data_IF_502402349526
#
_entry.id   IF_502402349526
#
_cell.length_a   1.000
_cell.length_b   1.000
_cell.length_c   1.000
_cell.angle_alpha   90.00
_cell.angle_beta   90.00
_cell.angle_gamma   90.00
#
_symmetry.space_group_name_H-M   'P 1'
#
loop_
_entity.id
_entity.type
_entity.pdbx_description
1 polymer ?
#
# COMPACT_ATOMS: atom_id res chain seq x y z
N UNK A 1 -9.22 40.32 -1.63
CA UNK A 1 -8.43 39.55 -2.65
C UNK A 1 -7.58 38.43 -1.75
N UNK A 2 -8.29 36.93 -1.81
CA UNK A 2 -8.47 35.97 -1.35
C UNK A 2 -6.45 35.93 -1.87
N UNK A 3 -5.47 35.32 -1.40
CA UNK A 3 -4.09 35.39 -1.63
C UNK A 3 -3.87 33.88 -1.74
N UNK A 4 -4.41 33.18 -3.57
CA UNK A 4 -4.16 31.74 -3.68
C UNK A 4 -2.77 31.80 -3.89
N UNK A 5 -2.43 31.36 -3.03
CA UNK A 5 -0.56 30.75 -3.03
C UNK A 5 -0.61 29.76 -3.74
N UNK A 6 0.35 29.60 -4.39
CA UNK A 6 0.98 28.92 -5.73
C UNK A 6 0.33 27.70 -5.10
N UNK A 7 0.84 27.02 -3.91
CA UNK A 7 1.11 25.80 -3.24
C UNK A 7 -0.60 25.28 -3.30
N UNK A 8 -1.61 26.00 -3.30
CA UNK A 8 -2.77 25.84 -2.45
C UNK A 8 -3.44 25.15 -4.04
N UNK A 9 -3.06 25.70 -5.25
CA UNK A 9 -3.46 25.46 -6.55
C UNK A 9 -2.89 23.78 -6.87
N UNK A 10 -1.72 23.74 -6.71
CA UNK A 10 -0.93 22.17 -6.79
C UNK A 10 -1.81 21.49 -5.72
N UNK A 11 -2.01 21.38 -4.88
CA UNK A 11 -2.52 20.48 -3.83
C UNK A 11 -3.73 20.38 -4.06
N UNK A 12 -4.89 21.00 -4.47
CA UNK A 12 -5.97 20.61 -5.20
C UNK A 12 -5.93 20.08 -6.04
N UNK A 13 -4.79 20.03 -7.13
CA UNK A 13 -4.63 19.21 -8.82
C UNK A 13 -4.33 17.93 -7.86
N UNK A 14 -3.31 17.73 -7.07
CA UNK A 14 -2.92 16.19 -6.46
C UNK A 14 -4.46 15.51 -6.02
N UNK A 15 -5.20 16.32 -5.26
CA UNK A 15 -6.28 15.43 -4.41
C UNK A 15 -6.66 15.20 -5.45
N UNK A 16 -7.55 15.75 -6.47
CA UNK A 16 -8.42 15.62 -7.64
C UNK A 16 -7.85 14.14 -8.80
N UNK A 17 -6.43 14.59 -8.85
CA UNK A 17 -5.43 13.13 -9.75
C UNK A 17 -5.92 12.14 -8.73
N UNK A 18 -5.27 12.03 -7.51
CA UNK A 18 -5.62 11.14 -6.34
C UNK A 18 -6.68 10.26 -6.20
N UNK A 19 -7.88 11.44 -6.54
CA UNK A 19 -9.32 10.77 -6.33
C UNK A 19 -9.53 10.22 -7.48
N UNK A 20 -9.47 10.70 -8.21
CA UNK A 20 -9.23 9.53 -9.57
C UNK A 20 -8.72 8.39 -9.96
N UNK A 21 -7.50 8.53 -9.16
CA UNK A 21 -6.61 7.10 -9.23
C UNK A 21 -7.74 6.17 -8.35
N UNK A 22 -7.91 6.60 -7.18
CA UNK A 22 -8.34 5.73 -6.21
C UNK A 22 -9.76 5.17 -6.70
N UNK A 23 -10.87 5.84 -7.06
CA UNK A 23 -11.90 6.16 -7.31
C UNK A 23 -11.62 4.36 -8.76
N UNK A 24 -10.62 4.91 -9.56
CA UNK A 24 -10.72 3.86 -10.60
C UNK A 24 -9.83 2.35 -10.19
N UNK A 25 -9.14 2.56 -9.42
CA UNK A 25 -8.18 1.58 -8.71
C UNK A 25 -9.46 0.43 -7.76
N UNK A 26 -10.54 1.36 -6.98
CA UNK A 26 -11.00 0.99 -6.00
C UNK A 26 -11.95 -0.08 -6.87
N UNK A 27 -12.31 0.49 -7.74
CA UNK A 27 -13.67 -0.06 -8.92
C UNK A 27 -13.29 -1.22 -9.77
N UNK A 28 -11.83 -1.40 -9.71
CA UNK A 28 -11.31 -2.71 -10.74
C UNK A 28 -10.20 -3.29 -10.08
N UNK A 29 -10.31 -3.13 -8.64
CA UNK A 29 -9.66 -4.30 -7.38
C UNK A 29 -10.70 -5.73 -7.51
N UNK A 30 -10.59 -6.54 -7.93
CA UNK A 30 -11.70 -7.85 -7.16
C UNK A 30 -10.10 -8.93 -6.40
N UNK A 31 -9.05 -8.62 -6.27
CA UNK A 31 -8.17 -10.16 -5.82
C UNK A 31 -8.04 -10.35 -4.58
N UNK A 32 -8.04 -9.46 -3.38
CA UNK A 32 -7.26 -9.24 -2.05
C UNK A 32 -7.63 -9.70 -1.06
N UNK A 33 -9.44 -10.29 -1.83
CA UNK A 33 -10.12 -10.48 -0.31
C UNK A 33 -9.82 -11.80 0.43
N UNK A 34 -8.92 -12.58 -0.57
CA UNK A 34 -8.17 -13.90 0.25
C UNK A 34 -7.64 -13.87 1.49
N UNK A 35 -6.72 -12.85 2.15
CA UNK A 35 -6.00 -12.80 3.26
C UNK A 35 -7.67 -12.76 4.56
N UNK A 36 -8.52 -11.95 4.22
CA UNK A 36 -9.43 -11.64 5.30
C UNK A 36 -10.28 -13.05 4.97
N UNK A 37 -10.84 -13.91 4.00
CA UNK A 37 -10.99 -15.02 4.30
C UNK A 37 -9.83 -16.52 4.77
N UNK A 38 -9.04 -16.74 4.20
CA UNK A 38 -8.40 -17.73 4.66
C UNK A 38 -6.94 -17.31 4.62
N UNK A 39 -6.34 -16.05 4.73
CA UNK A 39 -4.72 -15.80 4.83
C UNK A 39 -4.05 -16.32 6.15
N UNK A 40 -4.95 -16.36 6.98
CA UNK A 40 -4.48 -15.92 8.49
C UNK A 40 -4.97 -16.98 9.26
N UNK A 41 -6.49 -17.57 9.06
CA UNK A 41 -7.19 -18.88 9.99
C UNK A 41 -7.51 -19.70 8.82
N UNK A 42 -7.36 -20.83 9.23
CA UNK A 42 -7.81 -22.05 8.50
C UNK A 42 -9.35 -22.28 8.62
N UNK A 43 -10.34 -21.53 7.80
CA UNK A 43 -11.95 -20.96 8.03
C UNK A 43 -12.52 -22.91 8.18
N UNK A 44 -12.24 -23.65 7.61
CA UNK A 44 -12.60 -25.37 8.24
C UNK A 44 -12.80 -25.41 9.45
N UNK A 45 -11.97 -24.81 10.57
CA UNK A 45 -11.92 -25.00 11.70
C UNK A 45 -12.80 -24.53 12.74
N UNK A 46 -13.35 -23.50 12.14
CA UNK A 46 -14.24 -22.38 12.67
C UNK A 46 -15.63 -22.88 12.15
N UNK A 47 -16.50 -22.14 13.39
CA UNK A 47 -18.04 -21.69 13.23
C UNK A 47 -18.25 -20.53 12.35
N UNK A 48 -19.43 -20.63 11.88
CA UNK A 48 -20.21 -19.50 11.64
C UNK A 48 -19.90 -17.93 12.87
N UNK A 49 -19.91 -18.71 14.22
CA UNK A 49 -20.12 -17.85 15.31
C UNK A 49 -19.04 -17.32 15.62
N UNK A 50 -18.00 -18.00 15.55
CA UNK A 50 -16.73 -17.96 15.49
C UNK A 50 -16.00 -17.04 14.96
N UNK A 51 -16.56 -17.20 13.46
CA UNK A 51 -15.78 -16.32 12.54
C UNK A 51 -16.26 -15.05 12.60
N UNK A 52 -17.39 -14.91 13.05
CA UNK A 52 -18.34 -13.89 13.12
C UNK A 52 -17.79 -12.90 14.40
N UNK A 53 -17.28 -13.32 15.20
CA UNK A 53 -16.42 -12.84 16.49
C UNK A 53 -15.08 -12.62 15.98
N UNK A 54 -14.79 -12.83 15.34
CA UNK A 54 -13.08 -12.79 14.67
C UNK A 54 -13.30 -11.46 14.08
N UNK A 55 -14.00 -11.73 12.67
CA UNK A 55 -14.54 -10.55 11.94
C UNK A 55 -14.79 -9.33 12.57
N UNK A 56 -15.91 -9.51 13.34
CA UNK A 56 -16.31 -8.29 14.30
C UNK A 56 -15.68 -7.43 15.02
N UNK A 57 -14.21 -8.22 15.93
CA UNK A 57 -13.18 -8.15 16.63
C UNK A 57 -12.11 -6.99 15.68
N UNK A 58 -11.40 -7.60 14.49
CA UNK A 58 -11.11 -6.80 13.61
C UNK A 58 -11.49 -5.69 13.46
N UNK A 59 -12.64 -5.56 12.78
CA UNK A 59 -13.35 -4.60 12.82
C UNK A 59 -13.69 -3.26 13.49
N UNK A 60 -13.43 -3.67 14.66
CA UNK A 60 -13.46 -2.64 15.90
C UNK A 60 -12.40 -2.09 16.17
N UNK A 61 -11.44 -3.28 16.28
CA UNK A 61 -9.93 -2.68 16.40
C UNK A 61 -9.49 -1.34 14.89
N UNK A 62 -9.63 -2.30 13.93
CA UNK A 62 -9.56 -1.44 12.83
C UNK A 62 -9.85 -0.14 13.19
N UNK A 63 -10.73 -0.11 12.89
CA UNK A 63 -11.78 1.81 13.29
C UNK A 63 -10.77 2.20 14.87
N UNK A 64 -10.61 1.63 15.65
CA UNK A 64 -10.69 2.58 16.87
C UNK A 64 -8.85 2.78 16.47
N UNK A 65 -8.23 1.94 15.90
CA UNK A 65 -6.67 1.67 15.99
C UNK A 65 -5.99 3.11 14.72
N UNK A 66 -7.03 2.75 13.94
CA UNK A 66 -6.69 4.19 12.34
C UNK A 66 -7.31 5.70 12.95
N UNK A 67 -8.69 5.72 13.43
CA UNK A 67 -8.77 6.63 14.21
C UNK A 67 -8.18 7.76 15.03
N UNK A 68 -7.10 6.63 15.75
CA UNK A 68 -6.33 7.25 16.67
C UNK A 68 -4.88 7.77 15.73
N UNK A 69 -3.78 6.62 14.87
CA UNK A 69 -2.94 7.66 14.04
C UNK A 69 -3.57 8.50 13.09
N UNK A 70 -4.82 8.51 12.69
CA UNK A 70 -5.35 9.59 11.67
C UNK A 70 -5.52 10.83 12.50
N UNK A 71 -5.86 10.81 14.10
CA UNK A 71 -5.89 11.92 14.80
C UNK A 71 -4.41 12.50 15.35
N UNK A 72 -3.72 11.89 15.56
CA UNK A 72 -2.25 11.99 15.76
C UNK A 72 -1.65 12.57 14.45
N UNK A 73 -1.97 12.66 13.04
CA UNK A 73 -1.40 12.56 11.72
C UNK A 73 -0.14 12.17 11.59
N UNK A 74 -0.78 10.73 11.83
CA UNK A 74 0.63 9.78 11.84
C UNK A 74 0.09 8.46 10.46
N UNK A 75 0.69 8.39 9.45
CA UNK A 75 0.61 7.77 8.53
C UNK A 75 0.87 6.41 8.71
N UNK A 76 0.48 5.37 8.72
CA UNK A 76 -0.20 3.68 9.32
C UNK A 76 -0.46 3.08 7.95
N UNK A 77 -0.06 2.06 8.08
CA UNK A 77 -0.15 0.65 7.14
C UNK A 77 -1.43 0.02 7.28
N UNK A 78 -2.57 -0.21 6.61
CA UNK A 78 -3.73 -0.76 6.39
C UNK A 78 -3.50 -2.25 6.24
N UNK A 79 -2.29 -2.87 5.50
CA UNK A 79 -2.50 -4.24 5.65
C UNK A 79 -1.66 -4.51 6.68
N UNK A 80 -0.67 -3.97 7.37
CA UNK A 80 -0.03 -4.43 8.47
C UNK A 80 -0.90 -4.21 9.49
N UNK A 81 -1.74 -3.68 9.65
CA UNK A 81 -2.91 -3.28 10.76
C UNK A 81 -3.99 -4.43 10.66
N UNK A 82 -4.78 -5.14 9.45
CA UNK A 82 -5.06 -5.97 9.15
C UNK A 82 -4.89 -7.02 9.23
N UNK A 83 -4.00 -7.60 9.04
CA UNK A 83 -2.84 -8.64 8.85
C UNK A 83 -2.91 -9.13 10.82
N UNK A 84 -2.19 -8.28 11.70
CA UNK A 84 -2.07 -8.62 13.29
C UNK A 84 -3.03 -8.13 13.81
N UNK A 85 -4.51 -7.80 13.28
CA UNK A 85 -5.82 -7.47 14.04
C UNK A 85 -6.31 -9.04 13.77
N UNK A 86 -6.31 -9.67 12.51
CA UNK A 86 -6.51 -11.16 12.27
C UNK A 86 -6.06 -12.24 12.85
N UNK A 87 -4.80 -12.02 13.00
CA UNK A 87 -4.03 -12.71 13.48
C UNK A 87 -4.34 -12.93 14.98
N UNK A 88 -4.27 -11.41 15.25
CA UNK A 88 -4.68 -11.16 17.28
C UNK A 88 -6.08 -12.14 17.44
N UNK A 89 -7.22 -11.86 16.88
CA UNK A 89 -8.45 -12.07 16.66
C UNK A 89 -8.40 -13.71 16.80
N UNK A 90 -7.99 -14.39 15.82
CA UNK A 90 -7.81 -15.73 15.85
C UNK A 90 -6.95 -16.43 16.45
N UNK A 91 -5.60 -15.74 17.54
CA UNK A 91 -4.95 -16.26 17.90
C UNK A 91 -5.50 -16.32 19.41
N UNK A 92 -6.99 -15.03 19.53
CA UNK A 92 -7.17 -15.62 20.99
C UNK A 92 -8.51 -16.32 20.97
N UNK A 93 -9.26 -16.74 20.23
CA UNK A 93 -10.03 -17.74 19.59
C UNK A 93 -9.32 -19.20 19.91
N UNK A 94 -8.58 -19.07 18.94
CA UNK A 94 -7.36 -20.53 18.86
C UNK A 94 -6.98 -20.98 20.68
N UNK A 95 -6.88 -19.97 20.83
CA UNK A 95 -6.64 -20.39 22.56
C UNK A 95 -7.55 -20.84 23.70
N UNK A 96 -8.71 -20.10 23.32
CA UNK A 96 -9.95 -20.82 24.15
C UNK A 96 -10.46 -22.59 23.44
N UNK A 97 -10.55 -22.37 22.00
CA UNK A 97 -10.94 -23.76 21.35
C UNK A 97 -10.20 -24.72 21.93
N UNK A 98 -8.28 -24.45 21.72
CA UNK A 98 -7.58 -25.37 22.28
C UNK A 98 -7.82 -25.93 23.81
N UNK A 99 -7.68 -24.79 24.67
CA UNK A 99 -8.49 -24.88 25.94
C UNK A 99 -9.73 -25.79 26.33
N UNK A 100 -10.71 -25.69 25.60
CA UNK A 100 -11.47 -26.53 25.66
C UNK A 100 -11.55 -28.23 24.91
N UNK A 101 -10.39 -27.90 24.03
CA UNK A 101 -10.59 -29.31 22.96
C UNK A 101 -9.40 -29.65 22.82
N UNK A 102 -8.75 -30.68 23.83
CA UNK A 102 -6.90 -31.05 23.64
C UNK A 102 -6.99 -31.81 22.81
N UNK A 103 -7.73 -32.10 21.37
CA UNK A 103 -7.08 -32.54 20.61
C UNK A 103 -6.64 -31.80 19.29
N UNK A 104 -7.08 -30.38 19.23
CA UNK A 104 -6.86 -29.36 18.47
C UNK A 104 -5.32 -28.77 19.02
N UNK A 105 -4.57 -28.71 17.75
CA UNK A 105 -3.42 -27.73 17.73
C UNK A 105 -3.75 -26.73 17.19
N UNK A 106 -2.73 -25.44 18.23
CA UNK A 106 -2.52 -23.92 17.45
C UNK A 106 -2.56 -24.30 15.81
N UNK A 107 -1.22 -24.90 15.25
CA UNK A 107 -0.82 -25.15 13.89
C UNK A 107 -2.20 -25.52 13.05
N UNK A 108 -3.34 -26.19 13.33
CA UNK A 108 -4.42 -26.71 12.90
C UNK A 108 -5.43 -25.54 12.79
N UNK A 109 -5.32 -24.14 13.80
CA UNK A 109 -6.25 -23.54 13.59
C UNK A 109 -5.68 -22.12 12.74
N UNK A 110 -4.02 -21.89 13.41
CA UNK A 110 -3.58 -20.38 12.69
C UNK A 110 -2.82 -21.09 11.26
N UNK A 111 -3.11 -20.65 10.20
CA UNK A 111 -1.86 -20.28 8.84
C UNK A 111 -0.40 -19.81 8.91
N UNK A 112 0.44 -20.59 10.02
CA UNK A 112 1.45 -20.14 10.76
C UNK A 112 2.73 -19.48 9.99
N UNK A 113 2.84 -20.51 8.78
CA UNK A 113 3.83 -20.52 7.41
C UNK A 113 3.02 -19.33 6.61
N UNK A 114 2.12 -18.75 6.35
CA UNK A 114 1.73 -18.02 5.42
C UNK A 114 1.41 -16.59 6.43
N UNK A 115 1.65 -16.17 7.80
CA UNK A 115 1.50 -15.20 9.13
C UNK A 115 2.55 -14.98 8.91
N UNK A 116 3.76 -15.90 9.22
CA UNK A 116 5.28 -15.78 9.54
C UNK A 116 5.79 -15.58 7.78
N UNK A 117 5.56 -16.23 6.84
CA UNK A 117 5.46 -15.00 5.42
C UNK A 117 5.17 -13.94 5.53
N UNK A 118 4.03 -13.02 5.84
CA UNK A 118 3.65 -12.23 5.44
C UNK A 118 4.31 -10.97 6.51
N UNK A 119 4.89 -11.27 7.30
CA UNK A 119 5.25 -10.52 8.59
C UNK A 119 6.74 -10.55 8.68
N UNK A 120 7.47 -11.50 7.55
CA UNK A 120 8.53 -11.32 7.10
C UNK A 120 8.82 -10.35 6.07
N UNK A 121 7.89 -10.44 4.90
CA UNK A 121 8.05 -10.20 4.18
C UNK A 121 7.86 -7.75 4.41
N UNK A 122 6.63 -7.61 5.30
CA UNK A 122 6.29 -6.42 5.63
C UNK A 122 8.25 -5.85 5.91
N UNK A 123 8.61 -6.50 6.65
CA UNK A 123 10.46 -5.99 7.75
C UNK A 123 11.13 -6.00 6.31
N UNK A 124 11.16 -7.28 5.20
CA UNK A 124 11.90 -7.23 4.10
C UNK A 124 11.91 -5.70 3.53
N UNK A 125 10.40 -5.78 3.11
CA UNK A 125 10.02 -4.42 2.24
C UNK A 125 10.31 -3.52 2.32
N UNK A 126 10.46 -3.24 3.60
CA UNK A 126 10.96 -1.28 4.37
C UNK A 126 12.32 -1.55 3.78
N UNK A 127 13.14 -2.63 4.50
CA UNK A 127 14.82 -2.47 4.00
C UNK A 127 15.11 -2.66 2.36
N UNK A 128 14.22 -3.35 1.60
CA UNK A 128 14.59 -3.17 0.01
C UNK A 128 13.96 -1.63 -0.28
N UNK A 129 13.08 -1.09 0.03
CA UNK A 129 12.77 0.04 0.04
C UNK A 129 13.79 1.25 0.33
N UNK A 130 13.77 1.17 1.80
CA UNK A 130 14.60 2.04 1.89
C UNK A 130 16.40 2.04 1.16
N UNK A 131 16.74 0.69 0.92
CA UNK A 131 18.00 0.45 0.29
C UNK A 131 18.00 1.04 -1.33
N UNK A 132 17.20 0.64 -2.22
CA UNK A 132 16.63 1.17 -3.28
C UNK A 132 16.44 2.40 -3.59
N UNK A 133 15.52 3.48 -2.46
CA UNK A 133 15.32 4.55 -2.46
C UNK A 133 16.35 5.35 -2.40
N UNK A 134 17.06 4.91 -1.77
CA UNK A 134 18.75 5.86 -0.96
C UNK A 134 19.45 5.75 -2.72
N UNK A 135 19.93 4.59 -3.33
CA UNK A 135 20.86 4.58 -4.31
C UNK A 135 20.00 5.61 -5.77
N UNK A 136 18.52 5.07 -5.91
CA UNK A 136 17.79 6.13 -7.02
C UNK A 136 17.82 7.31 -6.64
N UNK A 137 17.58 8.03 -5.30
CA UNK A 137 18.03 9.54 -5.00
C UNK A 137 19.69 9.84 -5.23
N UNK A 138 20.46 9.13 -4.94
CA UNK A 138 22.18 9.29 -5.15
C UNK A 138 22.30 9.00 -6.28
N UNK A 139 21.93 7.99 -7.20
CA UNK A 139 21.68 8.66 -8.34
C UNK A 139 21.16 9.61 -9.42
N UNK A 140 20.22 10.27 -9.24
CA UNK A 140 19.35 11.16 -9.13
C UNK A 140 20.11 12.74 -9.04
N UNK A 141 20.58 12.61 -8.25
CA UNK A 141 21.93 13.89 -7.86
C UNK A 141 23.22 14.12 -7.85
N UNK A 142 24.15 12.38 -8.87
CA UNK A 142 24.72 12.85 -9.78
C UNK A 142 24.26 13.49 -10.87
N UNK A 143 23.29 13.05 -11.92
CA UNK A 143 22.74 13.33 -12.93
C UNK A 143 22.39 14.86 -12.97
N UNK A 144 21.92 14.97 -11.92
CA UNK A 144 21.28 16.65 -11.75
C UNK A 144 21.93 17.68 -10.87
N UNK A 145 22.51 17.41 -10.31
CA UNK A 145 23.28 18.16 -8.92
C UNK A 145 22.42 18.77 -8.28
N UNK A 146 22.71 19.86 -7.28
CA UNK A 146 21.91 20.80 -6.39
C UNK A 146 21.79 21.62 -7.45
N UNK A 147 22.04 22.51 -8.44
CA UNK A 147 21.98 23.05 -9.91
C UNK A 147 21.71 22.69 -11.00
N UNK A 148 20.03 21.84 -10.90
CA UNK A 148 19.72 20.72 -11.71
C UNK A 148 19.45 21.99 -13.56
N UNK A 149 19.35 22.78 -13.23
CA UNK A 149 19.18 23.96 -14.41
C UNK A 149 20.04 23.74 -15.26
N UNK A 150 21.43 23.85 -15.13
CA UNK A 150 22.54 23.45 -16.10
C UNK A 150 22.28 22.23 -17.07
N UNK A 151 22.07 20.81 -16.29
CA UNK A 151 21.94 20.38 -17.17
C UNK A 151 20.25 19.08 -17.36
N UNK A 152 19.48 19.97 -16.94
CA UNK A 152 18.28 20.15 -17.37
C UNK A 152 17.57 19.49 -19.07
N UNK A 153 18.84 20.33 -19.90
CA UNK A 153 17.91 20.60 -21.30
C UNK A 153 18.12 19.23 -22.22
N UNK A 154 19.38 18.31 -21.69
CA UNK A 154 19.62 17.48 -22.29
C UNK A 154 19.38 15.97 -21.27
N UNK A 155 19.22 16.30 -20.23
CA UNK A 155 19.08 15.20 -19.63
C UNK A 155 17.67 14.51 -19.20
N UNK A 156 16.55 15.56 -18.84
CA UNK A 156 15.19 15.96 -18.56
C UNK A 156 14.20 14.84 -19.64
N UNK A 157 14.47 14.46 -21.01
CA UNK A 157 13.49 13.70 -21.72
C UNK A 157 13.90 12.21 -20.97
N UNK A 158 15.14 11.71 -21.07
CA UNK A 158 15.80 10.40 -20.92
C UNK A 158 15.51 9.97 -18.93
N UNK A 159 15.23 11.29 -18.41
CA UNK A 159 14.93 11.06 -17.07
C UNK A 159 13.37 10.60 -16.83
N UNK A 160 12.72 11.84 -17.43
CA UNK A 160 11.60 11.40 -17.94
C UNK A 160 10.71 10.29 -18.51
N UNK A 161 11.66 9.93 -19.87
CA UNK A 161 11.16 8.74 -20.54
C UNK A 161 11.07 6.92 -19.07
N UNK A 162 12.42 7.15 -18.39
CA UNK A 162 12.70 6.43 -17.36
C UNK A 162 11.46 6.15 -16.47
N UNK A 163 11.45 7.28 -15.81
CA UNK A 163 10.74 7.48 -14.96
C UNK A 163 9.17 7.13 -15.05
N UNK A 164 8.77 7.50 -16.66
CA UNK A 164 6.87 7.60 -16.90
C UNK A 164 6.85 5.99 -17.27
N UNK A 165 8.03 5.26 -18.26
CA UNK A 165 7.89 3.67 -18.07
C UNK A 165 8.05 2.97 -16.85
N UNK A 166 8.81 3.51 -16.18
CA UNK A 166 8.58 2.66 -14.82
C UNK A 166 7.12 3.28 -13.77
N UNK A 167 6.69 4.15 -13.75
CA UNK A 167 5.64 3.88 -13.34
C UNK A 167 4.41 3.87 -14.35
N UNK A 168 4.71 3.89 -15.46
CA UNK A 168 3.54 3.04 -16.43
C UNK A 168 3.19 1.21 -16.11
N UNK A 169 4.65 1.13 -15.93
CA UNK A 169 4.63 -0.50 -16.03
C UNK A 169 4.11 -1.23 -15.21
N UNK A 170 4.83 -0.34 -13.38
CA UNK A 170 4.35 -0.53 -11.94
C UNK A 170 2.74 -1.00 -12.35
N UNK A 171 2.02 0.48 -13.30
CA UNK A 171 0.79 0.69 -12.60
C UNK A 171 0.35 -0.59 -13.85
N UNK A 172 0.64 -1.41 -15.09
CA UNK A 172 0.06 -2.21 -15.65
C UNK A 172 0.32 -3.49 -14.35
N UNK A 173 1.27 -3.84 -14.16
CA UNK A 173 1.71 -4.89 -13.16
C UNK A 173 1.18 -5.71 -11.70
N UNK A 174 0.94 -4.17 -11.21
CA UNK A 174 0.73 -3.68 -9.97
C UNK A 174 -0.97 -3.47 -9.65
N UNK A 175 -0.92 -1.91 -10.30
CA UNK A 175 -2.32 -1.49 -10.44
C UNK A 175 -3.48 -2.34 -11.42
N UNK A 176 -3.13 -2.77 -11.89
CA UNK A 176 -4.26 -3.29 -12.75
C UNK A 176 -4.41 -5.05 -13.11
N UNK A 177 -3.24 -5.94 -12.53
CA UNK A 177 -2.99 -7.02 -12.10
C UNK A 177 -4.53 -7.99 -12.33
N UNK A 178 -5.40 -7.68 -11.18
CA UNK A 178 -6.40 -8.05 -10.64
C UNK A 178 -7.85 -7.34 -11.35
N UNK A 179 -8.05 -6.92 -12.21
CA UNK A 179 -8.81 -5.83 -12.53
C UNK A 179 -9.72 -6.97 -13.86
N UNK A 180 -10.63 -6.85 -14.27
CA UNK A 180 -11.66 -7.34 -14.77
C UNK A 180 -11.63 -7.30 -16.21
N UNK A 181 -10.78 -6.80 -16.62
CA UNK A 181 -10.21 -7.10 -18.57
C UNK A 181 -9.02 -7.36 -18.06
N UNK A 182 -8.07 -8.39 -16.87
CA UNK A 182 -7.19 -8.36 -16.86
C UNK A 182 -7.54 -10.22 -17.32
N UNK A 183 -7.41 -10.44 -18.47
CA UNK A 183 -7.88 -11.76 -18.81
C UNK A 183 -6.20 -12.70 -18.16
N UNK A 184 -6.38 -14.08 -17.95
CA UNK A 184 -5.10 -15.14 -18.39
C UNK A 184 -3.92 -14.68 -19.42
N UNK A 185 -4.31 -15.19 -20.68
CA UNK A 185 -3.97 -14.32 -21.53
C UNK A 185 -3.10 -13.17 -21.97
N UNK A 186 -4.26 -12.13 -21.60
CA UNK A 186 -3.77 -10.42 -21.72
C UNK A 186 -2.05 -10.65 -20.40
N UNK A 187 -2.30 -11.46 -19.22
CA UNK A 187 -1.75 -11.42 -17.99
C UNK A 187 -0.15 -12.30 -18.99
N UNK A 188 -0.28 -12.99 -19.89
CA UNK A 188 0.63 -13.86 -20.21
C UNK A 188 1.69 -12.57 -20.89
N UNK A 189 0.98 -12.33 -22.52
CA UNK A 189 1.20 -11.79 -23.60
C UNK A 189 1.99 -10.44 -22.53
N UNK A 190 1.72 -10.00 -21.57
CA UNK A 190 1.95 -8.83 -20.86
C UNK A 190 3.66 -9.00 -20.70
N UNK A 191 3.86 -10.53 -20.20
CA UNK A 191 5.02 -11.13 -19.12
C UNK A 191 5.65 -11.42 -20.41
N UNK A 192 5.32 -12.28 -21.25
CA UNK A 192 6.27 -12.64 -22.91
C UNK A 192 6.71 -11.08 -23.45
N UNK A 193 6.12 -10.36 -23.58
CA UNK A 193 6.37 -9.02 -24.47
C UNK A 193 7.04 -8.01 -23.44
N UNK A 194 7.63 -8.57 -22.45
CA UNK A 194 7.97 -7.31 -21.23
C UNK A 194 8.72 -6.71 -21.69
N UNK A 195 10.23 -6.90 -22.40
CA UNK A 195 10.79 -5.83 -22.53
C UNK A 195 10.60 -5.18 -24.29
N UNK A 196 10.00 -5.51 -24.93
CA UNK A 196 9.06 -5.25 -25.90
C UNK A 196 8.34 -3.70 -26.15
N UNK A 197 7.69 -4.22 -24.49
CA UNK A 197 6.68 -3.26 -23.87
C UNK A 197 7.60 -1.95 -23.13
N UNK A 198 8.41 -2.46 -22.76
CA UNK A 198 9.34 -1.41 -21.78
C UNK A 198 10.06 -0.83 -22.73
N UNK A 199 10.98 -1.29 -23.57
CA UNK A 199 11.32 -0.63 -24.78
C UNK A 199 10.27 0.53 -25.65
N UNK A 200 9.32 0.26 -25.87
CA UNK A 200 8.71 1.29 -26.69
C UNK A 200 8.13 1.91 -25.81
N UNK A 201 7.57 1.83 -24.45
CA UNK A 201 7.55 3.25 -23.35
C UNK A 201 8.20 4.04 -23.05
N UNK A 202 9.72 3.52 -23.25
CA UNK A 202 11.42 4.06 -23.17
C UNK A 202 11.45 5.04 -24.37
N UNK A 203 11.29 4.58 -25.26
CA UNK A 203 11.06 5.40 -26.37
C UNK A 203 10.20 6.70 -26.65
N UNK A 204 9.01 6.08 -26.38
CA UNK A 204 7.78 6.98 -26.55
C UNK A 204 7.56 8.12 -24.79
N UNK A 205 7.75 7.71 -24.24
CA UNK A 205 7.53 8.59 -23.01
C UNK A 205 9.17 9.54 -23.19
N UNK A 206 10.11 8.99 -23.53
CA UNK A 206 11.58 9.71 -23.62
C UNK A 206 11.50 11.17 -24.78
N UNK A 207 10.96 10.82 -25.48
CA UNK A 207 10.13 11.65 -27.03
C UNK A 207 8.89 12.62 -26.35
N UNK A 208 7.99 12.12 -25.81
CA UNK A 208 6.92 12.96 -25.42
C UNK A 208 7.94 13.82 -24.21
N UNK A 209 8.39 13.56 -23.24
CA UNK A 209 8.69 14.48 -21.86
C UNK A 209 9.77 15.58 -22.61
N UNK A 210 10.71 15.19 -23.73
CA UNK A 210 11.29 15.87 -24.54
C UNK A 210 10.89 17.10 -25.02
N UNK A 211 9.29 16.52 -25.58
CA UNK A 211 8.67 17.54 -26.54
C UNK A 211 8.03 18.27 -25.27
N UNK A 212 7.52 18.04 -24.22
CA UNK A 212 6.97 18.96 -23.00
C UNK A 212 8.12 19.37 -22.70
N UNK A 213 8.93 19.36 -22.57
CA UNK A 213 10.01 20.29 -21.95
C UNK A 213 10.27 21.13 -23.18
N UNK A 214 10.51 21.40 -24.18
CA UNK A 214 10.60 22.08 -25.22
C UNK A 214 8.87 23.40 -25.32
N UNK A 215 7.88 22.87 -25.19
CA UNK A 215 6.99 23.86 -24.81
C UNK A 215 6.66 24.14 -23.82
N UNK A 216 8.37 23.84 -22.50
CA UNK A 216 7.75 24.80 -21.69
C UNK A 216 7.04 24.07 -20.33
N UNK A 217 6.21 22.63 -20.72
CA UNK A 217 6.25 22.21 -19.43
C UNK A 217 6.79 21.73 -18.52
N UNK A 218 6.66 21.88 -17.07
CA UNK A 218 7.62 21.11 -16.05
C UNK A 218 7.64 19.98 -16.16
N UNK A 219 8.78 19.17 -16.80
CA UNK A 219 8.43 17.34 -16.69
C UNK A 219 8.67 16.91 -15.47
N UNK A 220 8.72 17.01 -14.00
CA UNK A 220 9.15 17.35 -12.93
C UNK A 220 8.07 16.63 -11.82
N UNK A 221 7.29 17.73 -12.55
CA UNK A 221 5.84 18.06 -12.52
C UNK A 221 4.88 16.70 -12.88
N UNK A 222 5.23 16.72 -14.40
CA UNK A 222 4.50 15.64 -14.96
C UNK A 222 4.52 14.10 -14.55
N UNK A 223 5.79 14.02 -14.11
CA UNK A 223 6.50 12.69 -13.21
C UNK A 223 5.96 12.52 -12.54
N UNK A 224 5.68 13.56 -11.08
CA UNK A 224 4.67 13.42 -9.90
C UNK A 224 3.67 13.29 -9.89
N UNK A 225 3.02 13.90 -10.87
CA UNK A 225 1.33 13.96 -10.60
C UNK A 225 0.88 11.99 -11.43
N UNK A 226 1.89 11.90 -12.76
CA UNK A 226 1.95 10.39 -12.79
C UNK A 226 2.11 9.33 -11.53
N UNK A 227 3.39 9.41 -10.87
CA UNK A 227 3.68 8.81 -9.79
C UNK A 227 2.05 8.63 -8.92
N UNK A 228 1.93 9.83 -8.72
CA UNK A 228 0.35 10.13 -7.57
C UNK A 228 -0.23 9.54 -7.93
N UNK A 229 -0.87 9.79 -9.35
CA UNK A 229 -1.92 8.87 -9.51
C UNK A 229 -2.05 7.25 -10.13
N UNK A 230 -0.86 6.83 -10.15
CA UNK A 230 -0.35 5.27 -10.26
C UNK A 230 -0.17 4.86 -8.90
N UNK A 231 0.12 5.37 -7.92
CA UNK A 231 0.24 4.82 -6.61
C UNK A 231 -1.10 5.19 -5.86
N UNK A 232 -1.86 6.07 -6.13
CA UNK A 232 -3.27 6.13 -6.02
C UNK A 232 -4.36 4.97 -6.13
N UNK A 233 -3.76 4.67 -7.37
CA UNK A 233 -4.49 3.64 -8.00
C UNK A 233 -3.94 1.91 -8.02
N UNK A 234 -3.45 1.99 -7.59
CA UNK A 234 -2.43 0.68 -7.25
C UNK A 234 -3.13 0.28 -5.79
N UNK A 235 -2.74 1.18 -5.04
CA UNK A 235 -2.59 1.29 -2.95
C UNK A 235 -4.56 1.25 -3.46
N UNK A 236 -5.15 1.95 -3.90
CA UNK A 236 -6.78 2.10 -3.74
C UNK A 236 -7.26 0.50 -3.87
N UNK A 237 -6.59 -0.28 -4.90
CA UNK A 237 -7.18 -1.58 -5.04
C UNK A 237 -6.29 -2.66 -3.85
N UNK A 238 -5.18 -2.04 -3.33
CA UNK A 238 -4.74 -3.20 -2.32
C UNK A 238 -5.68 -2.25 -0.64
N UNK A 239 -6.12 -1.00 -0.56
CA UNK A 239 -5.98 -0.50 1.09
C UNK A 239 -7.67 -0.92 1.14
N UNK A 240 -8.41 -1.00 -0.04
CA UNK A 240 -10.02 -0.79 -0.08
C UNK A 240 -10.22 -1.98 0.66
N UNK A 241 -9.23 -3.14 -0.24
CA UNK A 241 -10.00 -4.53 -0.24
C UNK A 241 -9.32 -4.90 1.52
N UNK A 242 -8.64 -4.12 2.30
CA UNK A 242 -8.27 -4.23 4.04
C UNK A 242 -9.52 -3.89 4.87
N UNK A 243 -10.12 -2.59 3.94
CA UNK A 243 -11.43 -2.03 4.64
C UNK A 243 -12.83 -2.87 4.53
N UNK A 244 -12.99 -3.06 3.48
CA UNK A 244 -13.99 -3.72 2.79
C UNK A 244 -13.98 -4.92 3.13
N UNK A 245 -12.68 -5.95 2.80
CA UNK A 245 -12.61 -6.85 2.62
C UNK A 245 -13.10 -8.03 3.94
N UNK A 246 -12.76 -7.54 5.53
CA UNK A 246 -13.18 -8.22 6.40
C UNK A 246 -14.85 -7.84 6.43
N UNK A 247 -15.84 -6.75 6.43
CA UNK A 247 -17.52 -6.50 6.05
C UNK A 247 -17.57 -7.45 5.80
N UNK A 248 -17.07 -7.88 4.34
CA UNK A 248 -17.42 -8.37 2.71
C UNK A 248 -17.35 -10.13 3.07
N UNK A 249 -16.18 -10.52 4.03
CA UNK A 249 -15.84 -11.55 4.39
C UNK A 249 -17.51 -12.21 5.71
N UNK A 250 -17.50 -11.35 6.18
CA UNK A 250 -18.71 -11.68 7.14
C UNK A 250 -19.93 -11.37 6.52
N UNK A 251 -20.62 -11.01 5.43
CA UNK A 251 -21.66 -11.01 4.27
C UNK A 251 -21.54 -12.13 3.67
N UNK A 252 -20.16 -12.45 3.01
CA UNK A 252 -20.32 -13.57 2.24
C UNK A 252 -20.46 -15.15 3.68
N UNK A 253 -19.49 -15.11 4.55
CA UNK A 253 -20.27 -16.26 5.38
C UNK A 253 -21.29 -16.05 6.01
N UNK A 254 -22.47 -14.71 6.61
CA UNK A 254 -24.02 -14.70 6.50
C UNK A 254 -24.88 -15.53 5.33
N UNK A 255 -24.43 -14.57 4.17
CA UNK A 255 -25.09 -15.18 3.41
C UNK A 255 -25.26 -16.95 2.94
N UNK A 256 -23.42 -17.51 2.89
CA UNK A 256 -23.83 -18.96 2.79
C UNK A 256 -24.36 -20.08 4.24
N UNK A 257 -24.58 -19.01 5.50
CA UNK A 257 -25.40 -19.65 6.75
C UNK A 257 -26.31 -19.39 6.73
N UNK A 258 -27.15 -18.63 5.97
CA UNK A 258 -28.28 -18.51 5.86
C UNK A 258 -28.83 -19.39 4.71
N UNK A 259 -27.91 -19.54 3.17
CA UNK A 259 -28.56 -20.44 2.31
C UNK A 259 -27.96 -21.95 2.94
N UNK A 260 -27.42 -22.48 3.20
CA UNK A 260 -26.67 -23.96 3.05
C UNK A 260 -26.79 -24.10 4.89
N UNK A 261 -27.01 -23.72 5.58
CA UNK A 261 -27.08 -23.66 7.32
C UNK A 261 -28.50 -23.66 7.75
N UNK A 262 -29.73 -23.68 6.77
CA UNK A 262 -30.68 -24.42 7.05
C UNK A 262 -30.99 -25.09 8.34
N UNK A 263 -31.05 -24.96 9.48
CA UNK A 263 -31.69 -26.02 10.31
C UNK A 263 -30.28 -26.36 11.28
N UNK A 264 -29.45 -26.00 11.00
CA UNK A 264 -28.34 -25.72 11.72
C UNK A 264 -27.82 -24.74 12.71
N UNK A 265 -26.94 -24.66 13.98
CA UNK A 265 -27.00 -24.57 14.53
C UNK A 265 -25.56 -23.03 14.24
N UNK A 266 -25.49 -21.85 14.31
CA UNK A 266 -24.57 -21.28 14.27
C UNK A 266 -23.12 -21.58 15.22
N UNK A 267 -23.75 -21.97 16.09
CA UNK A 267 -22.20 -22.90 16.48
C UNK A 267 -21.70 -23.86 16.18
N UNK A 268 -22.35 -24.78 14.85
CA UNK A 268 -21.94 -25.93 14.65
C UNK A 268 -21.85 -26.05 13.13
N UNK A 269 -21.98 -24.77 12.37
CA UNK A 269 -21.88 -24.79 10.83
C UNK A 269 -20.36 -24.54 10.63
N UNK A 270 -19.64 -24.96 9.81
CA UNK A 270 -18.49 -25.05 9.44
C UNK A 270 -18.11 -23.61 8.16
N UNK A 271 -17.44 -23.25 8.59
CA UNK A 271 -17.14 -21.99 7.46
C UNK A 271 -16.13 -22.44 6.28
N UNK A 272 -16.51 -23.64 5.85
CA UNK A 272 -15.60 -24.04 4.67
C UNK A 272 -15.73 -23.38 3.52
N UNK A 273 -16.98 -22.80 2.87
CA UNK A 273 -17.07 -21.89 2.11
C UNK A 273 -16.29 -20.54 2.20
N UNK A 274 -15.57 -20.03 2.45
CA UNK A 274 -14.42 -19.42 2.92
C UNK A 274 -13.04 -19.55 2.12
N UNK A 275 -12.55 -21.11 1.89
CA UNK A 275 -11.61 -21.20 1.25
C UNK A 275 -12.13 -21.11 -0.14
N UNK A 276 -12.80 -20.84 -0.86
CA UNK A 276 -13.05 -20.64 -2.44
C UNK A 276 -12.97 -19.41 -2.63
N UNK A 277 -12.33 -19.08 -4.03
CA UNK A 277 -12.26 -17.76 -4.33
C UNK A 277 -13.40 -16.71 -4.02
N UNK A 278 -13.06 -15.47 -3.48
CA UNK A 278 -14.06 -14.32 -3.31
C UNK A 278 -14.41 -13.66 -4.80
N UNK A 279 -15.87 -13.62 -4.40
CA UNK A 279 -16.74 -13.34 -5.38
C UNK A 279 -17.18 -11.95 -4.81
N UNK A 280 -16.87 -10.71 -5.05
CA UNK A 280 -17.09 -9.13 -4.87
C UNK A 280 -18.27 -8.98 -5.77
N UNK A 281 -19.42 -8.43 -4.97
CA UNK A 281 -20.09 -7.22 -6.46
C UNK A 281 -19.59 -6.35 -6.17
N UNK A 282 -19.64 -5.91 -7.87
CA UNK A 282 -18.63 -4.65 -8.51
C UNK A 282 -19.39 -3.41 -7.54
N UNK A 283 -20.73 -2.93 -7.57
CA UNK A 283 -21.65 -2.26 -6.54
C UNK A 283 -20.94 -1.70 -5.49
N UNK A 284 -20.09 -2.86 -4.63
CA UNK A 284 -19.72 -2.59 -3.39
C UNK A 284 -18.20 -2.10 -3.71
N UNK A 285 -17.74 -2.07 -4.49
CA UNK A 285 -16.30 -1.56 -4.88
C UNK A 285 -16.48 -0.42 -5.32
N UNK A 286 -17.74 0.07 -6.07
CA UNK A 286 -17.95 1.40 -6.70
C UNK A 286 -17.97 2.24 -5.14
N UNK A 287 -18.97 1.39 -4.81
CA UNK A 287 -19.63 2.29 -3.45
C UNK A 287 -18.77 2.80 -2.49
N UNK A 288 -18.07 1.62 -1.83
CA UNK A 288 -16.63 1.77 -0.91
C UNK A 288 -15.55 3.04 -1.45
N UNK A 289 -15.33 2.38 -2.96
CA UNK A 289 -14.11 3.67 -3.33
C UNK A 289 -14.87 5.07 -3.33
N UNK A 290 -15.68 5.23 -3.94
CA UNK A 290 -16.90 6.76 -3.75
C UNK A 290 -16.68 7.27 -2.90
N UNK A 291 -17.34 6.46 -1.67
CA UNK A 291 -17.12 6.98 -0.04
C UNK A 291 -15.46 7.27 0.47
N UNK A 292 -14.91 6.64 0.27
CA UNK A 292 -13.10 6.93 0.28
C UNK A 292 -12.79 7.88 -0.27
N UNK A 293 -13.31 8.44 -1.47
CA UNK A 293 -12.61 9.61 -2.39
C UNK A 293 -13.15 11.07 -1.80
N UNK A 294 -14.90 10.85 -1.46
CA UNK A 294 -15.24 11.85 -0.37
C UNK A 294 -14.70 11.89 1.40
N UNK A 295 -14.33 10.88 1.91
CA UNK A 295 -13.83 11.02 2.59
C UNK A 295 -12.30 12.06 2.81
N UNK A 296 -11.23 11.20 1.88
CA UNK A 296 -10.14 12.00 1.39
C UNK A 296 -10.28 13.38 0.90
N UNK A 297 -11.17 13.92 0.22
CA UNK A 297 -11.45 15.09 0.15
C UNK A 297 -12.10 16.37 1.01
N UNK A 298 -12.73 15.36 2.29
CA UNK A 298 -13.29 15.90 3.16
C UNK A 298 -13.07 15.83 4.69
N UNK A 299 -12.27 14.90 4.90
CA UNK A 299 -11.73 14.61 6.31
C UNK A 299 -10.19 15.93 6.73
N UNK A 300 -10.55 16.33 7.89
CA UNK A 300 -9.53 16.78 8.38
C UNK A 300 -7.86 16.31 8.89
N UNK A 301 -8.43 14.77 9.31
CA UNK A 301 -7.69 13.99 9.78
C UNK A 301 -6.93 13.76 8.35
N UNK A 302 -7.47 13.23 7.44
CA UNK A 302 -6.39 12.88 6.30
C UNK A 302 -5.71 13.77 5.68
N UNK A 303 -5.74 15.31 5.74
CA UNK A 303 -5.19 16.58 6.20
C UNK A 303 -3.83 16.79 6.75
N UNK A 304 -4.10 16.05 7.69
CA UNK A 304 -3.28 16.28 8.82
C UNK A 304 -2.51 14.94 8.30
N UNK A 305 -2.48 13.64 8.12
CA UNK A 305 -1.46 12.83 8.03
C UNK A 305 -1.04 12.86 6.11
N UNK A 306 -1.76 14.12 5.34
CA UNK A 306 -0.87 14.08 4.19
C UNK A 306 0.20 15.33 4.29
N UNK A 307 -0.10 16.16 5.23
CA UNK A 307 0.94 17.36 5.49
C UNK A 307 1.80 16.87 6.09
N UNK A 308 2.01 15.76 7.25
CA UNK A 308 2.93 14.85 8.03
C UNK A 308 3.60 14.15 6.83
N UNK A 309 3.38 13.61 5.93
CA UNK A 309 4.01 12.90 4.33
C UNK A 309 4.72 14.07 3.91
N UNK A 310 4.03 15.12 3.29
CA UNK A 310 4.90 16.49 2.86
C UNK A 310 6.01 16.84 3.77
N UNK A 311 5.58 17.18 4.82
CA UNK A 311 6.96 17.96 6.20
C UNK A 311 8.10 16.64 5.65
N UNK A 312 7.71 15.48 6.30
CA UNK A 312 9.01 14.37 6.29
C UNK A 312 9.45 14.31 4.98
N UNK A 313 9.26 14.63 3.48
CA UNK A 313 9.60 14.87 2.41
C UNK A 313 10.41 16.37 2.05
N UNK A 314 10.59 17.10 3.08
CA UNK A 314 11.15 17.78 3.42
C UNK A 314 12.59 18.03 3.61
N UNK A 315 13.73 18.69 2.77
CA UNK A 315 15.06 18.70 2.62
C UNK A 315 15.53 19.97 3.19
N UNK A 316 14.32 21.09 3.82
CA UNK A 316 15.00 21.93 4.75
C UNK A 316 14.72 22.18 6.20
N UNK A 317 15.69 22.88 6.88
CA UNK A 317 15.50 22.83 7.96
C UNK A 317 14.04 23.44 8.39
N UNK A 318 13.32 22.87 9.57
CA UNK A 318 11.21 22.78 9.88
C UNK A 318 11.86 22.21 11.21
N UNK A 319 10.08 22.79 11.74
CA UNK A 319 10.19 21.87 12.84
C UNK A 319 9.84 20.31 12.63
N UNK A 320 10.53 19.63 13.66
CA UNK A 320 9.93 18.57 14.07
C UNK A 320 8.64 18.05 14.49
N UNK A 321 7.76 17.15 13.16
CA UNK A 321 6.26 16.99 13.96
C UNK A 321 6.46 15.79 14.49
N UNK A 322 7.70 15.31 15.15
CA UNK A 322 7.85 13.97 16.02
C UNK A 322 8.94 14.11 17.00
N UNK A 323 9.34 13.77 18.04
CA UNK A 323 10.31 13.93 19.11
C UNK A 323 10.71 12.57 18.87
N UNK A 324 12.15 12.70 19.14
CA UNK A 324 12.75 11.16 18.94
C UNK A 324 12.44 10.61 19.98
N UNK A 325 12.52 9.08 19.76
CA UNK A 325 12.03 8.44 20.44
C UNK A 325 13.63 7.64 21.33
N UNK A 326 13.65 7.30 22.54
CA UNK A 326 14.75 6.75 22.85
C UNK A 326 15.30 5.78 21.65
N UNK A 327 14.49 4.76 21.28
CA UNK A 327 14.88 3.56 20.51
C UNK A 327 15.72 4.09 18.99
N UNK A 328 15.32 5.38 18.59
CA UNK A 328 15.88 6.44 17.59
C UNK A 328 16.89 6.36 17.60
N UNK A 329 17.09 7.37 18.59
CA UNK A 329 17.84 7.93 19.16
C UNK A 329 19.13 6.84 19.67
N UNK A 330 19.02 5.32 19.95
CA UNK A 330 20.01 4.46 20.27
C UNK A 330 20.30 3.45 19.13
N UNK A 331 19.44 3.91 18.07
CA UNK A 331 19.95 3.42 16.30
C UNK A 331 20.91 4.26 15.74
N UNK A 332 20.61 5.96 15.89
CA UNK A 332 21.54 6.77 15.13
C UNK A 332 23.02 6.75 15.77
N UNK A 333 22.94 6.49 17.00
CA UNK A 333 24.18 6.35 17.83
C UNK A 333 24.93 4.92 17.25
N UNK A 334 24.18 4.34 16.93
CA UNK A 334 25.31 2.74 16.74
C UNK A 334 25.62 2.76 15.33
N UNK A 335 24.78 3.59 14.29
CA UNK A 335 24.92 3.80 12.99
C UNK A 335 25.81 4.91 12.80
N UNK A 336 26.14 5.82 13.96
CA UNK A 336 27.38 6.81 13.57
C UNK A 336 28.44 6.07 14.35
N UNK A 337 28.08 5.17 15.31
CA UNK A 337 29.66 4.18 16.15
C UNK A 337 29.97 3.36 14.91
N UNK A 338 29.20 2.93 13.69
CA UNK A 338 29.43 2.15 12.97
C UNK A 338 30.58 3.04 11.62
N UNK A 339 29.56 3.69 11.37
CA UNK A 339 30.22 5.19 10.52
C UNK A 339 31.63 5.15 10.95
N UNK A 340 31.58 5.84 12.56
CA UNK A 340 33.14 6.19 12.65
C UNK A 340 34.06 4.96 12.87
N UNK A 341 33.87 4.15 13.70
CA UNK A 341 34.68 2.93 12.96
C UNK A 341 35.14 2.41 12.04
N UNK A 342 34.16 2.09 10.79
CA UNK A 342 34.68 2.45 9.37
C UNK A 342 35.32 3.30 8.89
N UNK A 343 35.26 4.87 9.07
CA UNK A 343 35.99 5.75 8.49
C UNK A 343 37.81 5.53 9.09
N UNK A 344 37.70 5.37 10.41
CA UNK A 344 39.56 4.71 11.04
C UNK A 344 40.31 3.86 10.07
N UNK A 345 38.94 2.92 9.67
CA UNK A 345 39.49 1.88 8.80
C UNK A 345 39.88 2.28 7.28
N UNK A 346 39.24 3.04 7.10
CA UNK A 346 39.46 3.82 5.91
C UNK A 346 40.95 4.45 5.66
N UNK A 347 41.38 3.87 4.23
CA UNK A 347 42.96 4.82 3.78
C UNK A 347 42.02 6.36 3.62
N UNK A 348 43.04 7.90 3.59
CA UNK A 348 42.85 9.04 3.67
C UNK A 348 42.23 9.29 1.81
N UNK A 349 42.84 8.33 1.16
CA UNK A 349 42.65 8.73 -0.14
C UNK A 349 41.22 8.15 -0.64
N UNK A 350 40.13 7.84 0.23
CA UNK A 350 38.67 7.12 0.01
C UNK A 350 37.71 7.62 1.09
N UNK A 351 38.49 9.05 1.58
CA UNK A 351 37.44 9.96 2.78
C UNK A 351 37.40 11.15 2.03
N UNK A 352 37.58 11.43 0.46
CA UNK A 352 36.68 12.56 -0.15
C UNK A 352 35.79 12.17 -0.93
#
# INVERSE_FOLDING_TARGET
>A
IRDRSPSRGLGDVYKRQAGIGIFIGASLSNGMMDIARHGIYQPEHFYFAEIMCILLAVMLTDVVLLDVFNSMGMPTSTTVSLVFELLGGTFALSLIKVNNDATLAMGDLINTDKALSVIMAIFVSVAIAFFFGMLVQWLARIIFTFNYTKNIKYSIGLFGGIAATSIIYFMLIKGLKDSSFMTPENKQWIQDNTLLLIGSFFVFFTILMQVLHWLKVNVFKVVVLMGTFALALAFAGNDLVNFIGVPLAGYSSFIDYTTNGTGTSPDSFLMTSLLGPAKTPWYFLIGAGTIMVFALCTSKKAHAVIKTSVDLSRQDEGEENFGSTPMARTLVRFSMALANGTSRIMPEGAKQ
#
